data_IF_041787309136
#
_entry.id   IF_041787309136
#
_cell.length_a   1.000
_cell.length_b   1.000
_cell.length_c   1.000
_cell.angle_alpha   90.00
_cell.angle_beta   90.00
_cell.angle_gamma   90.00
#
_symmetry.space_group_name_H-M   'P 1'
#
loop_
_entity.id
_entity.type
_entity.pdbx_description
1 polymer ?
#
# COMPACT_ATOMS: atom_id res chain seq x y z
N UNK A 1 27.05 16.02 22.38
CA UNK A 1 25.73 15.37 22.43
C UNK A 1 24.42 15.99 21.65
N UNK A 2 23.85 17.53 21.80
CA UNK A 2 23.05 17.87 20.78
C UNK A 2 23.51 17.69 19.43
N UNK A 3 24.13 18.22 19.08
CA UNK A 3 24.94 18.18 17.69
C UNK A 3 25.16 16.51 17.01
N UNK A 4 25.18 15.97 18.13
CA UNK A 4 25.55 14.09 17.42
C UNK A 4 24.50 13.43 17.20
N UNK A 5 22.81 14.16 17.77
CA UNK A 5 22.08 13.34 17.98
C UNK A 5 21.18 13.98 16.94
N UNK A 6 21.28 15.16 16.14
CA UNK A 6 20.99 15.93 15.00
C UNK A 6 21.59 15.55 14.02
N UNK A 7 22.95 15.31 13.92
CA UNK A 7 23.71 14.75 12.92
C UNK A 7 23.18 13.47 12.54
N UNK A 8 22.94 12.47 13.67
CA UNK A 8 22.40 10.80 13.39
C UNK A 8 20.75 11.21 12.77
N UNK A 9 20.33 11.53 12.77
CA UNK A 9 19.09 12.14 12.23
C UNK A 9 19.22 12.58 10.64
N UNK A 10 19.56 13.29 10.25
CA UNK A 10 20.47 13.66 9.22
C UNK A 10 21.18 12.17 8.20
N UNK A 11 22.22 11.83 9.03
CA UNK A 11 22.41 10.64 8.24
C UNK A 11 21.26 9.52 8.08
N UNK A 12 20.67 9.33 8.99
CA UNK A 12 19.42 8.80 8.55
C UNK A 12 18.22 8.73 7.97
N UNK A 13 18.24 10.12 7.19
CA UNK A 13 17.37 10.67 6.62
C UNK A 13 17.87 10.36 5.26
N UNK A 14 19.39 11.02 5.11
CA UNK A 14 19.93 10.57 3.55
C UNK A 14 19.89 9.19 3.59
N UNK A 15 19.79 7.77 4.23
CA UNK A 15 19.96 6.90 4.11
C UNK A 15 18.63 6.13 3.75
N UNK A 16 17.53 7.06 4.60
CA UNK A 16 15.93 6.51 4.41
C UNK A 16 16.03 7.36 2.62
N UNK A 17 16.19 8.49 2.39
CA UNK A 17 15.95 9.04 0.87
C UNK A 17 16.99 8.43 -0.36
N UNK A 18 17.82 7.70 0.22
CA UNK A 18 18.66 7.01 -1.08
C UNK A 18 18.27 5.69 -1.13
N UNK A 19 17.83 4.65 -0.07
CA UNK A 19 17.61 3.39 -0.26
C UNK A 19 15.99 2.99 -0.37
N UNK A 20 15.22 4.00 0.27
CA UNK A 20 13.65 3.78 0.14
C UNK A 20 12.65 4.18 -0.41
N UNK A 21 13.02 5.77 -0.83
CA UNK A 21 12.29 6.74 -1.17
C UNK A 21 12.26 6.42 -3.23
N UNK A 22 13.46 5.74 -3.38
CA UNK A 22 13.17 6.14 -5.11
C UNK A 22 12.23 4.08 -5.67
N UNK A 23 12.94 3.04 -4.46
CA UNK A 23 12.50 2.11 -5.06
C UNK A 23 11.45 1.21 -4.44
N UNK A 24 10.71 2.00 -3.40
CA UNK A 24 9.57 1.30 -2.74
C UNK A 24 8.88 2.53 -2.60
N UNK A 25 8.79 3.77 -1.93
CA UNK A 25 7.92 4.58 -1.81
C UNK A 25 7.20 5.15 -2.81
N UNK A 26 8.04 5.84 -4.39
CA UNK A 26 7.09 5.84 -5.17
C UNK A 26 6.57 5.23 -6.21
N UNK A 27 6.65 4.06 -6.42
CA UNK A 27 5.67 3.18 -6.50
C UNK A 27 4.18 3.15 -5.73
N UNK A 28 4.46 3.03 -4.39
CA UNK A 28 3.53 3.02 -3.21
C UNK A 28 2.52 4.38 -3.67
N UNK A 29 3.56 5.16 -3.98
CA UNK A 29 2.08 6.44 -4.14
C UNK A 29 1.60 6.27 -5.42
N UNK A 30 2.46 6.14 -6.08
CA UNK A 30 1.60 5.89 -7.63
C UNK A 30 0.54 4.61 -7.81
N UNK A 31 0.64 3.43 -6.30
CA UNK A 31 -0.39 2.63 -6.60
C UNK A 31 -1.42 3.13 -6.20
N UNK A 32 -1.35 3.87 -4.72
CA UNK A 32 -1.85 4.17 -3.84
C UNK A 32 -3.22 5.24 -4.90
N UNK A 33 -2.23 6.10 -5.75
CA UNK A 33 -3.26 6.97 -7.03
C UNK A 33 -4.04 6.60 -7.91
N UNK A 34 -3.44 5.58 -8.64
CA UNK A 34 -3.86 4.57 -9.20
C UNK A 34 -5.22 4.15 -8.67
N UNK A 35 -5.31 3.22 -7.36
CA UNK A 35 -6.14 2.66 -6.97
C UNK A 35 -7.32 3.79 -6.31
N UNK A 36 -7.12 4.70 -6.55
CA UNK A 36 -7.69 6.17 -6.35
C UNK A 36 -8.43 6.53 -7.57
N UNK A 37 -7.83 6.99 -9.05
CA UNK A 37 -8.20 7.35 -10.20
C UNK A 37 -8.31 6.30 -11.25
N UNK A 38 -8.04 4.81 -10.74
CA UNK A 38 -9.28 3.81 -11.92
C UNK A 38 -9.84 2.75 -11.01
N UNK A 39 -10.27 2.73 -9.64
CA UNK A 39 -10.86 1.70 -9.59
C UNK A 39 -12.43 2.18 -8.99
N UNK A 40 -13.03 1.39 -9.54
CA UNK A 40 -14.79 1.70 -9.11
C UNK A 40 -15.19 1.75 -7.83
N UNK A 41 -15.67 3.09 -7.34
CA UNK A 41 -15.61 3.36 -6.03
C UNK A 41 -17.39 2.29 -5.44
N UNK A 42 -17.93 1.97 -6.42
CA UNK A 42 -19.28 1.30 -5.70
C UNK A 42 -18.50 -0.01 -5.31
N UNK A 43 -17.81 -0.68 -6.48
CA UNK A 43 -16.75 -1.79 -6.28
C UNK A 43 -15.78 -2.09 -4.85
N UNK A 44 -15.30 -0.79 -4.68
CA UNK A 44 -14.93 -0.95 -3.11
C UNK A 44 -15.62 -1.36 -2.02
N UNK A 45 -16.70 0.04 -2.28
CA UNK A 45 -17.72 -0.28 -1.19
C UNK A 45 -18.58 -1.42 -1.67
N UNK A 46 -18.65 -1.93 -2.15
CA UNK A 46 -19.63 -3.10 -2.45
C UNK A 46 -18.55 -4.38 -1.62
N UNK A 47 -17.65 -4.20 -1.62
CA UNK A 47 -16.22 -5.45 -1.20
C UNK A 47 -15.37 -5.34 0.24
N UNK A 48 -15.42 -3.86 0.52
CA UNK A 48 -14.48 -3.49 1.36
C UNK A 48 -15.14 -2.23 2.20
N UNK A 49 -16.22 -2.11 1.53
CA UNK A 49 -17.17 -0.70 2.34
C UNK A 49 -17.73 -1.36 3.70
N UNK A 50 -17.89 -0.01 4.74
CA UNK A 50 -18.33 -0.24 6.16
C UNK A 50 -19.50 -0.95 5.94
N UNK A 51 -20.71 -0.86 5.11
CA UNK A 51 -21.61 -1.36 4.74
C UNK A 51 -22.23 -2.80 4.71
N UNK A 52 -20.92 -3.11 4.14
CA UNK A 52 -19.82 -5.03 4.11
C UNK A 52 -20.34 -5.84 5.20
N UNK A 53 -20.78 -7.02 5.30
CA UNK A 53 -20.06 -7.66 6.74
C UNK A 53 -18.99 -7.87 7.30
N UNK A 54 -18.29 -8.09 8.18
CA UNK A 54 -17.04 -6.97 9.02
C UNK A 54 -16.43 -8.32 8.78
N UNK A 55 -16.71 -9.13 8.83
CA UNK A 55 -16.12 -10.39 8.30
C UNK A 55 -15.60 -10.63 7.31
N UNK A 56 -16.26 -10.52 6.55
CA UNK A 56 -16.19 -10.94 4.51
C UNK A 56 -14.83 -9.33 4.29
N UNK A 57 -15.52 -8.51 4.63
CA UNK A 57 -14.44 -6.70 4.26
C UNK A 57 -12.98 -7.40 5.40
N UNK A 58 -12.99 -7.80 5.93
CA UNK A 58 -12.20 -7.73 7.29
C UNK A 58 -11.14 -8.76 6.78
N UNK A 59 -11.83 -10.23 6.49
CA UNK A 59 -11.14 -11.59 5.31
C UNK A 59 -10.36 -11.08 4.50
N UNK A 60 -10.90 -10.21 3.45
CA UNK A 60 -10.63 -9.79 2.31
C UNK A 60 -9.30 -8.94 2.51
N UNK A 61 -9.80 -7.76 3.05
CA UNK A 61 -8.49 -7.19 3.64
C UNK A 61 -7.26 -7.73 4.36
N UNK A 62 -7.32 -8.71 4.76
CA UNK A 62 -6.42 -9.31 5.54
C UNK A 62 -5.83 -10.25 4.71
N UNK A 63 -6.23 -11.24 3.89
CA UNK A 63 -5.80 -12.27 2.92
C UNK A 63 -5.51 -11.26 1.62
N UNK A 64 -5.77 -10.39 1.31
CA UNK A 64 -5.17 -9.32 0.13
C UNK A 64 -3.93 -8.71 0.89
N UNK A 65 -3.53 -8.60 1.86
CA UNK A 65 -2.24 -7.71 2.53
C UNK A 65 -1.11 -9.10 2.49
N UNK A 66 -0.97 -10.06 2.40
CA UNK A 66 -0.52 -10.97 2.54
C UNK A 66 0.61 -11.01 1.02
N UNK A 67 -0.44 -10.66 -0.29
CA UNK A 67 -0.40 -10.63 -1.08
C UNK A 67 0.68 -9.11 -1.70
N UNK A 68 0.09 -8.12 -0.75
CA UNK A 68 1.31 -6.62 -0.74
C UNK A 68 2.72 -6.96 -0.08
N UNK A 69 2.68 -8.07 0.96
CA UNK A 69 3.91 -8.01 2.01
C UNK A 69 4.83 -6.96 1.83
N UNK A 70 4.17 -5.41 1.80
CA UNK A 70 5.29 -4.35 2.02
C UNK A 70 5.85 -3.68 3.65
N UNK A 71 6.72 -3.00 3.55
CA UNK A 71 7.05 -2.37 4.95
C UNK A 71 6.01 -0.84 5.17
N UNK A 72 6.30 -1.08 6.68
CA UNK A 72 5.41 0.25 7.03
C UNK A 72 5.49 1.35 6.29
N UNK A 73 6.96 1.93 5.32
CA UNK A 73 6.22 3.12 4.75
C UNK A 73 5.76 3.13 3.69
N UNK A 74 5.44 1.64 3.08
CA UNK A 74 4.51 1.76 2.08
C UNK A 74 3.37 0.98 2.00
N UNK A 75 2.79 0.39 2.74
CA UNK A 75 1.61 0.26 3.37
C UNK A 75 0.88 1.78 3.60
N UNK A 76 1.22 2.46 4.69
CA UNK A 76 0.50 3.77 4.56
C UNK A 76 -0.20 4.57 3.64
N UNK A 77 0.73 4.86 2.42
CA UNK A 77 -0.12 5.07 1.27
C UNK A 77 -1.22 4.61 0.54
N UNK A 78 -0.62 2.81 0.45
CA UNK A 78 -1.46 1.91 0.04
C UNK A 78 -2.67 1.32 0.56
N UNK A 79 -2.94 1.71 1.84
CA UNK A 79 -3.80 1.69 2.28
C UNK A 79 -4.94 2.53 2.62
N UNK A 80 -4.04 4.32 2.73
CA UNK A 80 -4.54 5.52 2.31
C UNK A 80 -5.43 5.35 0.87
N UNK A 81 -4.47 4.98 -0.17
CA UNK A 81 -5.63 4.79 -1.32
C UNK A 81 -6.60 4.27 -1.51
N UNK A 82 -6.46 2.70 -0.60
CA UNK A 82 -7.73 1.55 -0.31
C UNK A 82 -9.20 2.68 0.50
N UNK A 83 -8.73 3.27 1.46
CA UNK A 83 -9.45 4.06 2.00
C UNK A 83 -10.50 5.42 1.32
N UNK A 84 -9.65 6.07 0.12
CA UNK A 84 -9.95 7.29 -0.01
C UNK A 84 -10.86 6.48 -1.73
N UNK A 85 -10.64 4.98 -2.10
CA UNK A 85 -11.23 4.75 -3.07
C UNK A 85 -12.57 4.12 -2.45
N UNK A 86 -12.72 4.17 -1.09
CA UNK A 86 -14.31 4.32 -0.34
C UNK A 86 -13.99 2.59 0.10
N UNK A 87 -13.09 1.97 0.93
CA UNK A 87 -13.16 0.92 1.82
C UNK A 87 -13.19 1.58 3.60
N UNK A 88 -14.24 0.66 4.07
CA UNK A 88 -14.16 0.78 5.30
C UNK A 88 -12.82 1.16 6.08
N UNK A 89 -13.22 2.06 7.19
CA UNK A 89 -11.85 2.77 8.07
C UNK A 89 -10.86 1.23 8.74
N UNK A 90 -12.08 0.56 8.91
CA UNK A 90 -11.54 -0.81 9.39
C UNK A 90 -11.08 -1.72 8.65
N UNK A 91 -11.07 -1.94 7.59
CA UNK A 91 -10.66 -2.90 6.44
C UNK A 91 -8.99 -2.12 6.00
N UNK A 92 -8.85 -0.93 5.95
CA UNK A 92 -7.83 0.06 5.54
C UNK A 92 -6.49 -0.06 6.40
N UNK A 93 -7.12 -0.34 7.73
CA UNK A 93 -6.39 -0.42 9.29
C UNK A 93 -5.75 -2.14 9.09
N UNK A 94 -6.72 -2.64 9.10
CA UNK A 94 -6.11 -4.32 8.67
C UNK A 94 -5.01 -4.50 7.56
N UNK A 95 -5.31 -3.61 6.91
CA UNK A 95 -3.97 -4.05 5.26
C UNK A 95 -2.84 -3.09 6.31
N UNK A 96 -2.76 -1.99 6.62
CA UNK A 96 -1.68 -1.37 7.41
C UNK A 96 -1.32 -2.13 8.15
N UNK A 97 -1.93 -2.89 9.01
CA UNK A 97 -1.57 -4.02 10.04
C UNK A 97 -0.66 -5.56 9.62
N UNK A 98 -1.76 -6.09 8.90
CA UNK A 98 -1.14 -6.98 8.27
C UNK A 98 -0.23 -7.08 7.41
N UNK A 99 0.65 -6.38 6.21
CA UNK A 99 0.98 -5.94 5.03
C UNK A 99 2.66 -6.10 6.05
N UNK A 100 2.48 -5.54 6.70
CA UNK A 100 4.41 -5.45 7.68
C UNK A 100 4.45 -6.57 8.18
N UNK A 101 3.21 -6.86 9.07
CA UNK A 101 3.53 -8.52 10.12
C UNK A 101 3.87 -9.45 8.99
N UNK A 102 3.16 -9.47 7.81
CA UNK A 102 3.70 -10.75 7.11
C UNK A 102 4.53 -10.75 6.17
N UNK A 103 5.54 -9.87 6.21
CA UNK A 103 6.18 -9.16 5.38
C UNK A 103 7.49 -10.74 4.95
N UNK A 104 8.04 -10.82 3.83
CA UNK A 104 8.55 -12.33 3.68
C UNK A 104 9.82 -12.02 4.21
N UNK A 105 10.80 -10.67 4.21
CA UNK A 105 12.16 -10.66 5.47
C UNK A 105 11.50 -11.40 6.61
N UNK A 106 10.51 -10.36 6.93
CA UNK A 106 10.37 -10.56 8.52
C UNK A 106 10.12 -12.04 9.04
N UNK A 107 9.55 -12.82 8.11
CA UNK A 107 9.07 -14.08 8.69
C UNK A 107 10.04 -14.69 8.74
N UNK A 108 11.00 -15.13 7.33
CA UNK A 108 12.29 -15.66 7.19
C UNK A 108 13.00 -15.54 7.95
N UNK A 109 13.49 -13.75 8.70
CA UNK A 109 14.21 -13.55 10.11
C UNK A 109 14.01 -14.14 10.89
N UNK A 110 12.70 -13.93 11.85
CA UNK A 110 11.70 -14.50 12.73
C UNK A 110 12.25 -16.31 12.95
N UNK A 111 11.62 -17.25 11.27
CA UNK A 111 12.10 -18.42 11.31
C UNK A 111 13.02 -18.82 11.55
N UNK A 112 14.19 -18.23 10.93
CA UNK A 112 15.81 -18.39 11.08
C UNK A 112 16.25 -17.98 12.25
N UNK A 113 16.10 -17.24 13.06
CA UNK A 113 16.49 -16.69 14.54
C UNK A 113 15.99 -17.11 15.95
N UNK A 114 14.73 -17.40 15.54
CA UNK A 114 13.65 -17.83 16.58
C UNK A 114 12.79 -18.76 16.86
N UNK A 115 12.80 -19.69 15.59
CA UNK A 115 12.15 -21.00 14.65
C UNK A 115 10.86 -20.64 14.42
N UNK A 116 10.49 -21.95 13.71
CA UNK A 116 9.17 -21.94 12.67
C UNK A 116 8.15 -21.64 13.96
N UNK A 117 7.99 -21.97 14.88
CA UNK A 117 7.06 -21.85 16.30
C UNK A 117 6.27 -20.63 16.35
N UNK A 118 7.89 -19.66 16.38
CA UNK A 118 7.31 -18.14 16.37
C UNK A 118 6.97 -17.27 15.23
N UNK A 119 7.30 -17.81 13.93
CA UNK A 119 6.51 -17.28 13.21
C UNK A 119 5.46 -17.51 12.92
N UNK A 120 5.08 -19.25 13.23
CA UNK A 120 3.47 -19.16 13.33
C UNK A 120 2.45 -18.03 14.28
N UNK A 121 3.38 -18.15 15.67
CA UNK A 121 2.73 -17.68 16.72
C UNK A 121 2.19 -15.79 15.85
N UNK A 122 3.32 -15.01 15.56
CA UNK A 122 3.54 -13.76 14.72
C UNK A 122 2.46 -13.71 13.66
N UNK A 123 2.31 -14.94 13.05
CA UNK A 123 1.05 -14.80 11.75
C UNK A 123 -0.36 -14.73 12.48
N UNK A 124 -0.95 -15.59 13.56
CA UNK A 124 -1.70 -15.94 14.10
C UNK A 124 -2.07 -14.61 15.04
N UNK A 125 -0.92 -14.23 15.95
CA UNK A 125 -1.03 -12.60 16.33
C UNK A 125 -1.41 -11.58 15.88
N UNK A 126 -1.27 -11.71 14.86
CA UNK A 126 -1.14 -10.14 14.01
C UNK A 126 -2.53 -9.98 13.10
N UNK A 127 -2.77 -11.62 12.80
CA UNK A 127 -4.58 -11.69 12.16
C UNK A 127 -5.48 -11.41 13.22
N UNK A 128 -5.47 -12.10 14.49
CA UNK A 128 -6.05 -11.94 15.81
C UNK A 128 -6.28 -10.36 16.09
N UNK A 129 -4.85 -9.52 15.98
CA UNK A 129 -4.66 -8.08 16.42
C UNK A 129 -5.07 -7.21 15.17
N UNK A 130 -5.15 -7.34 14.13
CA UNK A 130 -5.71 -7.06 12.45
C UNK A 130 -6.94 -6.80 12.65
N UNK A 131 -7.66 -7.55 13.27
CA UNK A 131 -9.33 -8.20 13.43
C UNK A 131 -9.65 -7.15 14.56
N UNK A 132 -8.92 -7.22 15.72
CA UNK A 132 -9.38 -6.45 16.83
C UNK A 132 -9.45 -5.21 16.36
N UNK A 133 -7.98 -4.73 16.05
CA UNK A 133 -7.88 -2.75 15.55
C UNK A 133 -8.71 -2.60 14.15
N UNK A 134 -9.45 -3.50 13.13
CA UNK A 134 -9.84 -3.25 12.36
C UNK A 134 -11.77 -3.31 12.74
N UNK A 135 -11.98 -3.90 14.04
CA UNK A 135 -13.32 -3.71 14.95
C UNK A 135 -13.10 -2.35 15.60
N UNK A 136 -12.09 -2.20 15.86
CA UNK A 136 -12.06 -0.78 17.12
C UNK A 136 -12.69 0.60 15.98
N UNK A 137 -11.35 0.37 15.12
CA UNK A 137 -11.46 1.78 14.11
C UNK A 137 -12.93 1.78 13.58
N UNK A 138 -13.65 0.73 13.37
CA UNK A 138 -14.69 0.09 12.58
C UNK A 138 -15.97 0.87 13.89
N UNK A 139 -15.72 0.97 14.97
CA UNK A 139 -16.87 1.27 15.70
C UNK A 139 -16.72 2.54 15.97
N UNK A 140 -15.46 3.34 16.04
CA UNK A 140 -15.37 4.26 16.96
C UNK A 140 -15.43 5.59 15.47
N UNK A 141 -14.70 5.07 14.49
CA UNK A 141 -14.71 5.98 12.95
C UNK A 141 -15.07 5.82 12.00
N UNK A 142 -16.13 4.48 11.69
CA UNK A 142 -16.82 4.15 10.49
C UNK A 142 -18.03 4.59 10.36
N UNK A 143 -18.37 5.56 10.99
CA UNK A 143 -19.69 6.26 10.70
C UNK A 143 -19.55 7.43 9.36
N UNK A 144 -17.97 7.83 9.13
CA UNK A 144 -18.00 9.48 8.99
C UNK A 144 -17.76 9.00 7.71
N UNK A 145 -18.16 8.62 6.44
CA UNK A 145 -18.73 8.84 4.96
C UNK A 145 -19.85 7.53 4.62
N UNK A 146 -20.36 7.50 5.03
CA UNK A 146 -22.28 7.39 4.24
C UNK A 146 -22.56 8.77 3.53
N UNK A 147 -21.94 9.39 2.37
CA UNK A 147 -22.37 10.02 1.50
C UNK A 147 -23.45 9.07 0.93
N UNK A 148 -24.68 9.38 0.83
CA UNK A 148 -25.64 8.87 0.46
C UNK A 148 -26.06 8.38 -1.24
N UNK A 149 -24.87 7.36 -1.84
CA UNK A 149 -25.27 6.76 -3.28
C UNK A 149 -25.82 5.75 -2.54
N UNK A 150 -27.34 6.20 -3.13
CA UNK A 150 -28.59 5.32 -3.17
C UNK A 150 -28.13 3.89 -4.20
N UNK A 151 -28.14 3.03 -3.58
CA UNK A 151 -28.04 1.79 -4.55
C UNK A 151 -29.25 1.69 -5.13
N UNK A 152 -28.69 2.22 -6.10
CA UNK A 152 -29.17 1.67 -7.90
C UNK A 152 -28.42 0.42 -8.36
N UNK A 153 -29.12 -0.97 -8.29
CA UNK A 153 -28.66 -2.29 -8.76
C UNK A 153 -28.64 -1.90 -10.21
N UNK A 154 -27.93 -1.00 -10.86
CA UNK A 154 -27.51 -1.15 -12.25
C UNK A 154 -26.60 -1.77 -12.61
N UNK A 155 -26.74 -2.72 -13.49
CA UNK A 155 -26.02 -3.94 -14.32
C UNK A 155 -24.30 -3.77 -13.93
N UNK A 156 -23.78 -5.08 -14.18
CA UNK A 156 -22.62 -5.75 -13.88
C UNK A 156 -21.77 -4.25 -14.35
N UNK A 157 -20.82 -3.65 -13.45
CA UNK A 157 -20.27 -2.52 -13.19
C UNK A 157 -18.87 -3.18 -12.97
N UNK A 158 -18.06 -2.90 -14.45
CA UNK A 158 -16.90 -3.61 -14.35
C UNK A 158 -15.89 -3.26 -13.64
N UNK A 159 -15.40 -3.77 -12.65
CA UNK A 159 -14.66 -3.65 -11.45
C UNK A 159 -13.51 -2.96 -11.78
N UNK A 160 -12.66 -2.76 -13.04
CA UNK A 160 -11.63 -2.18 -13.58
C UNK A 160 -11.21 -2.35 -15.05
N UNK A 161 -11.21 -0.89 -15.67
CA UNK A 161 -11.09 -1.80 -17.18
C UNK A 161 -9.71 -2.32 -17.38
N UNK A 162 -9.48 -3.64 -17.86
CA UNK A 162 -8.41 -4.53 -18.40
C UNK A 162 -7.40 -3.47 -18.51
N UNK A 163 -7.13 -2.73 -19.00
CA UNK A 163 -5.80 -1.67 -19.52
C UNK A 163 -4.83 -0.94 -18.46
N UNK A 164 -6.82 -0.58 -17.65
CA UNK A 164 -6.04 0.41 -16.08
C UNK A 164 -5.58 -0.91 -14.93
N UNK A 165 -6.18 -2.01 -14.91
CA UNK A 165 -5.70 -3.33 -14.14
C UNK A 165 -4.27 -3.75 -14.53
N UNK A 166 -3.68 -3.76 -15.82
CA UNK A 166 -2.86 -3.95 -16.31
C UNK A 166 -1.16 -2.73 -15.96
N UNK A 167 -1.81 -1.85 -15.85
CA UNK A 167 -1.39 -0.68 -15.25
C UNK A 167 -0.68 -0.80 -14.05
N UNK A 168 -2.12 -0.62 -13.00
CA UNK A 168 -1.41 -1.21 -11.78
C UNK A 168 -1.08 -2.32 -11.30
N UNK A 169 -1.14 -3.62 -12.20
CA UNK A 169 -0.01 -4.76 -11.79
C UNK A 169 1.52 -4.66 -12.32
N UNK A 170 1.46 -3.65 -12.95
CA UNK A 170 2.70 -3.31 -13.47
C UNK A 170 3.79 -1.97 -12.39
N UNK A 171 2.44 -1.18 -12.01
CA UNK A 171 2.94 -0.51 -10.74
C UNK A 171 3.41 -1.49 -9.63
N UNK A 172 2.45 -2.93 -9.14
CA UNK A 172 2.96 -3.34 -8.07
C UNK A 172 3.78 -4.07 -8.21
N UNK A 173 4.33 -4.21 -9.68
CA UNK A 173 5.67 -5.36 -9.88
C UNK A 173 6.60 -4.32 -9.66
N UNK A 174 6.08 -3.04 -10.44
CA UNK A 174 7.81 -2.11 -9.95
C UNK A 174 7.65 -1.87 -8.27
N UNK A 175 6.64 -2.19 -7.80
CA UNK A 175 7.59 -1.83 -5.88
C UNK A 175 7.71 -2.82 -5.79
N UNK A 176 7.50 -4.21 -6.04
CA UNK A 176 7.81 -5.84 -5.49
C UNK A 176 9.09 -6.19 -6.16
N UNK A 177 9.22 -5.95 -7.60
CA UNK A 177 10.26 -6.68 -8.17
C UNK A 177 11.80 -6.12 -7.61
N UNK A 178 12.36 -5.27 -7.44
CA UNK A 178 13.80 -4.77 -7.02
C UNK A 178 13.95 -5.76 -5.91
N UNK A 179 12.96 -6.02 -4.37
CA UNK A 179 12.75 -6.54 -3.33
C UNK A 179 13.13 -8.39 -3.88
N UNK A 180 12.33 -8.60 -4.80
CA UNK A 180 11.74 -10.26 -5.02
C UNK A 180 13.43 -10.89 -6.25
N UNK A 181 13.18 -9.84 -6.98
CA UNK A 181 14.18 -10.29 -8.14
C UNK A 181 15.47 -10.12 -7.45
N UNK A 182 16.39 -9.00 -6.96
CA UNK A 182 17.49 -8.71 -6.09
C UNK A 182 17.44 -8.64 -5.04
N UNK A 183 17.83 -10.10 -4.54
CA UNK A 183 17.76 -10.57 -2.88
C UNK A 183 18.83 -9.82 -2.34
N UNK A 184 20.34 -10.26 -3.08
CA UNK A 184 21.72 -10.21 -2.59
C UNK A 184 22.33 -9.24 -4.06
N UNK A 185 23.41 -8.85 -3.32
CA UNK A 185 23.87 -7.36 -3.95
C UNK A 185 23.95 -6.13 -3.77
N UNK A 186 24.22 -5.36 -4.88
CA UNK A 186 24.57 -3.77 -4.71
C UNK A 186 23.10 -3.39 -4.70
N UNK A 187 23.11 -2.03 -4.01
CA UNK A 187 21.33 -1.31 -4.39
C UNK A 187 21.36 -1.35 -5.44
N UNK A 188 22.53 -0.46 -6.18
CA UNK A 188 22.09 -0.20 -7.63
C UNK A 188 21.35 -1.19 -8.57
N UNK A 189 21.43 -2.59 -8.12
CA UNK A 189 20.90 -3.46 -8.82
C UNK A 189 19.07 -3.47 -9.16
N UNK A 190 18.92 -3.26 -7.56
CA UNK A 190 17.51 -2.79 -7.49
C UNK A 190 17.20 -1.40 -8.20
N UNK A 191 17.97 -0.52 -8.39
CA UNK A 191 17.25 0.68 -8.93
C UNK A 191 17.08 0.29 -9.92
N UNK A 192 18.18 -0.11 -10.80
CA UNK A 192 18.04 -0.85 -12.74
C UNK A 192 16.49 -1.55 -13.09
N UNK A 193 16.40 -2.48 -11.83
CA UNK A 193 15.32 -3.42 -12.37
C UNK A 193 13.81 -2.29 -11.97
N UNK A 194 14.44 -1.54 -11.07
CA UNK A 194 12.57 -0.31 -10.62
C UNK A 194 12.60 0.50 -11.97
N UNK A 195 14.03 1.31 -12.42
CA UNK A 195 14.08 1.75 -13.52
C UNK A 195 13.26 1.57 -14.57
N UNK A 196 13.86 0.29 -14.68
CA UNK A 196 13.05 -0.94 -16.38
C UNK A 196 11.33 -1.05 -16.43
N UNK A 197 11.30 -1.41 -15.40
CA UNK A 197 9.71 -2.09 -14.88
C UNK A 197 8.95 -0.61 -14.90
N UNK A 198 9.60 0.37 -14.43
CA UNK A 198 8.30 2.39 -13.98
C UNK A 198 8.29 2.63 -15.52
N UNK A 199 9.70 2.05 -16.78
CA UNK A 199 9.96 2.66 -18.22
C UNK A 199 8.11 2.03 -18.67
N UNK A 200 8.52 0.63 -18.46
CA UNK A 200 8.10 -0.30 -18.74
C UNK A 200 6.44 -0.11 -18.26
N UNK A 201 5.88 0.81 -17.28
CA UNK A 201 4.73 0.76 -16.56
C UNK A 201 4.44 2.25 -17.52
N UNK A 202 5.35 3.36 -17.07
CA UNK A 202 5.12 4.59 -18.58
C UNK A 202 4.49 4.68 -19.57
N UNK A 203 5.38 3.43 -20.33
CA UNK A 203 5.06 3.50 -21.32
C UNK A 203 3.81 2.60 -21.79
N UNK A 204 3.97 1.78 -21.67
CA UNK A 204 2.40 1.08 -21.20
C UNK A 204 0.89 2.15 -21.14
N UNK A 205 1.10 3.02 -19.76
CA UNK A 205 0.42 4.03 -19.55
C UNK A 205 0.35 4.98 -20.90
N UNK A 206 1.10 5.58 -21.40
CA UNK A 206 0.80 6.99 -22.19
C UNK A 206 0.62 6.15 -23.67
N UNK A 207 0.49 4.69 -24.14
CA UNK A 207 -0.03 4.30 -25.34
C UNK A 207 -1.30 3.81 -25.40
N UNK A 208 -1.84 3.52 -23.80
CA UNK A 208 -3.00 2.46 -23.96
C UNK A 208 -4.16 3.17 -23.03
N UNK A 209 -3.76 4.80 -22.30
CA UNK A 209 -4.61 5.29 -21.41
C UNK A 209 -4.98 6.72 -21.58
N UNK A 210 -5.70 6.89 -21.76
CA UNK A 210 -6.41 8.92 -22.05
C UNK A 210 -5.45 9.66 -21.14
N UNK A 211 -5.06 10.91 -21.95
CA UNK A 211 -4.43 11.66 -21.41
C UNK A 211 -4.61 12.35 -19.77
N UNK A 212 -6.44 12.30 -19.82
CA UNK A 212 -7.37 12.37 -18.53
C UNK A 212 -7.09 11.61 -17.93
N UNK A 213 -7.18 10.12 -17.93
CA UNK A 213 -6.73 9.13 -16.87
C UNK A 213 -5.40 9.18 -16.13
N UNK A 214 -4.28 9.58 -17.35
CA UNK A 214 -3.26 9.38 -16.84
C UNK A 214 -3.12 10.74 -15.98
N UNK A 215 -3.62 11.92 -16.51
CA UNK A 215 -3.42 13.67 -15.58
C UNK A 215 -4.27 13.32 -13.97
N UNK A 216 -5.63 12.33 -13.80
CA UNK A 216 -5.88 12.21 -12.83
C UNK A 216 -5.19 11.32 -11.98
N UNK A 217 -4.37 10.27 -12.62
CA UNK A 217 -3.93 9.54 -12.08
C UNK A 217 -2.56 9.80 -10.89
N UNK A 218 -1.65 10.74 -11.97
CA UNK A 218 -0.85 11.51 -11.01
C UNK A 218 -0.90 12.84 -10.09
N UNK A 219 -2.29 13.00 -10.35
CA UNK A 219 -2.81 14.03 -9.86
C UNK A 219 -3.35 13.17 -8.21
N UNK A 220 -3.83 12.35 -8.26
CA UNK A 220 -4.27 11.45 -6.47
C UNK A 220 -2.75 11.27 -6.29
N UNK A 221 -1.44 10.61 -7.09
CA UNK A 221 -0.53 10.26 -6.20
C UNK A 221 0.24 11.32 -5.74
N UNK A 222 0.04 12.58 -6.60
CA UNK A 222 1.01 13.83 -6.07
C UNK A 222 0.05 14.06 -4.86
N UNK A 223 -1.29 13.93 -4.81
CA UNK A 223 -1.87 14.18 -3.51
C UNK A 223 -1.47 13.33 -1.83
N UNK A 224 -1.05 12.18 -1.90
CA UNK A 224 -0.72 10.99 -1.18
C UNK A 224 1.02 12.16 -1.03
N UNK A 225 1.48 12.08 -2.14
CA UNK A 225 2.98 12.85 -1.87
C UNK A 225 3.26 13.49 -0.86
N UNK A 226 2.13 14.64 -1.15
CA UNK A 226 2.32 15.70 -0.35
C UNK A 226 1.69 15.25 1.06
N UNK A 227 0.95 14.89 1.53
CA UNK A 227 -0.04 14.39 2.89
C UNK A 227 1.55 13.45 3.36
N UNK A 228 1.93 12.22 2.77
CA UNK A 228 2.23 11.09 3.35
C UNK A 228 4.34 11.30 3.80
N UNK A 229 4.93 12.19 2.06
CA UNK A 229 6.32 12.00 2.06
C UNK A 229 6.77 12.92 3.77
N UNK A 230 6.32 14.42 3.74
CA UNK A 230 6.49 15.15 5.27
C UNK A 230 6.72 14.95 6.41
N UNK A 231 5.51 14.17 6.38
CA UNK A 231 5.19 12.96 7.63
C UNK A 231 6.27 12.38 7.90
N UNK A 232 6.55 10.91 6.99
CA UNK A 232 7.63 10.04 7.02
C UNK A 232 9.03 10.49 6.83
N UNK A 233 10.02 12.03 6.40
CA UNK A 233 10.51 12.42 6.61
C UNK A 233 10.94 12.70 8.04
N UNK A 234 9.84 13.48 8.60
CA UNK A 234 9.66 14.22 10.16
C UNK A 234 9.99 12.42 10.63
N UNK A 235 9.14 11.65 10.88
CA UNK A 235 9.58 10.39 11.32
C UNK A 235 10.68 9.77 11.48
N UNK A 236 11.28 9.71 10.55
CA UNK A 236 12.72 9.35 10.18
C UNK A 236 13.63 10.03 10.77
N UNK A 237 13.83 11.45 10.53
CA UNK A 237 14.81 11.92 11.30
C UNK A 237 14.63 11.82 12.97
N UNK A 238 13.59 11.69 13.46
CA UNK A 238 13.39 11.53 14.61
C UNK A 238 13.45 10.43 15.39
#
# INVERSE_FOLDING_TARGET
>A
MMKEIILAGFLALKDYIATHVLTCLVPAFLLAGGMVAFINKQTILSYLGEQVSKLKSFSLAAVSSFFLAACSCTVIPVASGLYYSGAGVGAAFIVLWVAPATNILALIYTGNILGLKLVISRIIAALFMAFVVGYVMSLFFGKEKVDRIKFEYSEEVKFIDKKELVVLILVLLSLLGPNYIVQKGKYIYKVLVWFGLSIITFGYALTNLSKEKISSWLRESWFFVKIIFPLLLLGVFI
#
